data_IF_035465178299
#
_entry.id   IF_035465178299
#
_cell.length_a   1.000
_cell.length_b   1.000
_cell.length_c   1.000
_cell.angle_alpha   90.00
_cell.angle_beta   90.00
_cell.angle_gamma   90.00
#
_symmetry.space_group_name_H-M   'P 1'
#
loop_
_entity.id
_entity.type
_entity.pdbx_description
1 polymer ?
#
# COMPACT_ATOMS: atom_id res chain seq x y z
N UNK A 1 -49.26 -63.74 -41.74
CA UNK A 1 -48.93 -62.34 -42.68
C UNK A 1 -50.20 -61.29 -42.00
N UNK A 2 -49.51 -59.90 -41.37
CA UNK A 2 -47.98 -59.53 -41.73
C UNK A 2 -47.72 -58.68 -40.13
N UNK A 3 -46.37 -59.13 -39.58
CA UNK A 3 -45.99 -57.73 -38.99
C UNK A 3 -45.92 -56.34 -39.54
N UNK A 4 -46.33 -55.49 -38.96
CA UNK A 4 -45.92 -54.32 -38.87
C UNK A 4 -45.40 -53.92 -37.54
N UNK A 5 -44.38 -53.67 -37.79
CA UNK A 5 -43.02 -52.79 -37.11
C UNK A 5 -43.24 -51.51 -36.97
N UNK A 6 -43.95 -50.74 -36.62
CA UNK A 6 -44.35 -49.50 -36.09
C UNK A 6 -42.95 -48.82 -35.44
N UNK A 7 -41.83 -48.49 -36.17
CA UNK A 7 -41.00 -48.04 -35.86
C UNK A 7 -40.90 -46.17 -35.66
N UNK A 8 -41.87 -46.15 -34.00
CA UNK A 8 -42.07 -44.89 -33.59
C UNK A 8 -40.74 -44.16 -33.15
N UNK A 9 -39.91 -43.58 -33.64
CA UNK A 9 -38.49 -43.11 -33.83
C UNK A 9 -39.83 -41.59 -33.11
N UNK A 10 -39.42 -41.46 -31.29
CA UNK A 10 -40.53 -40.51 -30.48
C UNK A 10 -39.48 -39.55 -29.68
N UNK A 11 -38.32 -39.13 -29.77
CA UNK A 11 -38.02 -37.95 -29.18
C UNK A 11 -37.96 -38.41 -27.40
N UNK A 12 -37.09 -39.47 -26.95
CA UNK A 12 -36.26 -38.91 -25.84
C UNK A 12 -35.51 -37.91 -25.78
N UNK A 13 -35.98 -36.20 -25.34
CA UNK A 13 -35.07 -35.43 -25.49
C UNK A 13 -35.16 -34.33 -24.98
N UNK A 14 -36.81 -33.77 -24.78
CA UNK A 14 -37.57 -32.10 -24.52
C UNK A 14 -38.07 -32.09 -23.81
N UNK A 15 -37.76 -33.03 -22.63
CA UNK A 15 -38.53 -33.07 -21.12
C UNK A 15 -38.16 -31.17 -20.22
N UNK A 16 -36.80 -30.89 -20.14
CA UNK A 16 -36.12 -30.07 -19.78
C UNK A 16 -36.66 -28.62 -20.26
N UNK A 17 -37.33 -28.57 -21.03
CA UNK A 17 -37.51 -26.75 -21.82
C UNK A 17 -39.48 -27.20 -21.94
N UNK A 18 -40.33 -28.08 -21.11
CA UNK A 18 -41.40 -28.18 -21.51
C UNK A 18 -42.09 -28.08 -19.30
N UNK A 19 -41.53 -26.62 -19.18
CA UNK A 19 -42.55 -26.58 -17.90
C UNK A 19 -43.78 -26.59 -18.12
N UNK A 20 -44.87 -27.64 -17.87
CA UNK A 20 -46.36 -26.92 -17.54
C UNK A 20 -46.42 -25.94 -16.99
N UNK A 21 -48.16 -25.09 -17.16
CA UNK A 21 -48.03 -24.00 -16.86
C UNK A 21 -48.58 -24.18 -15.16
N UNK A 22 -48.36 -25.75 -14.67
CA UNK A 22 -48.25 -26.27 -12.97
C UNK A 22 -47.46 -26.50 -12.67
N UNK A 23 -46.50 -26.70 -13.01
CA UNK A 23 -44.68 -26.51 -12.54
C UNK A 23 -44.85 -25.76 -11.47
N UNK A 24 -44.56 -25.66 -10.48
CA UNK A 24 -44.52 -25.18 -9.15
C UNK A 24 -44.09 -23.52 -9.15
N UNK A 25 -45.38 -22.72 -9.33
CA UNK A 25 -45.22 -20.95 -9.01
C UNK A 25 -43.91 -21.56 -7.47
N UNK A 26 -43.12 -20.80 -7.50
CA UNK A 26 -41.77 -20.84 -6.51
C UNK A 26 -42.60 -19.60 -5.71
N UNK A 27 -43.21 -20.27 -4.50
CA UNK A 27 -44.29 -19.75 -4.11
C UNK A 27 -43.48 -19.54 -2.64
N UNK A 28 -42.17 -18.90 -2.46
CA UNK A 28 -41.62 -18.79 -1.31
C UNK A 28 -40.13 -18.44 -1.67
N UNK A 29 -40.59 -16.85 -1.72
CA UNK A 29 -39.70 -15.93 -0.82
C UNK A 29 -39.86 -15.84 0.35
N UNK A 30 -38.41 -16.23 0.83
CA UNK A 30 -38.15 -16.50 2.37
C UNK A 30 -38.57 -14.94 3.17
N UNK A 31 -39.74 -15.77 4.27
CA UNK A 31 -40.35 -14.67 4.93
C UNK A 31 -39.85 -13.45 5.41
N UNK A 32 -39.72 -12.08 4.53
CA UNK A 32 -38.76 -10.88 4.58
C UNK A 32 -38.68 -10.44 6.41
N UNK A 33 -37.52 -11.07 6.82
CA UNK A 33 -37.54 -10.90 8.36
C UNK A 33 -36.68 -9.47 9.02
N UNK A 34 -37.56 -8.40 8.79
CA UNK A 34 -36.77 -6.74 8.86
C UNK A 34 -35.58 -6.93 9.90
N UNK A 35 -36.37 -7.47 11.26
CA UNK A 35 -35.48 -7.66 12.26
C UNK A 35 -33.89 -7.90 12.24
N UNK A 36 -34.07 -9.90 11.26
CA UNK A 36 -32.71 -10.26 11.14
C UNK A 36 -32.03 -9.05 10.24
N UNK A 37 -32.40 -8.12 9.52
CA UNK A 37 -31.82 -7.27 8.47
C UNK A 37 -31.33 -6.07 9.14
N UNK A 38 -31.85 -5.54 9.94
CA UNK A 38 -31.80 -4.54 10.52
C UNK A 38 -30.72 -4.68 12.05
N UNK A 39 -30.59 -6.17 12.46
CA UNK A 39 -29.98 -6.38 13.88
C UNK A 39 -28.44 -6.30 13.11
N UNK A 40 -28.32 -7.51 11.74
CA UNK A 40 -27.19 -7.38 10.94
C UNK A 40 -26.64 -6.16 10.82
N UNK A 41 -27.06 -5.27 10.08
CA UNK A 41 -26.79 -4.19 10.03
C UNK A 41 -26.27 -3.02 11.02
N UNK A 42 -26.90 -3.21 12.03
CA UNK A 42 -26.28 -2.71 12.87
C UNK A 42 -25.47 -3.62 13.78
N UNK A 43 -24.97 -4.73 13.25
CA UNK A 43 -24.04 -5.07 14.54
C UNK A 43 -22.12 -4.77 12.92
N UNK A 44 -22.86 -4.81 12.29
CA UNK A 44 -21.79 -4.73 10.97
C UNK A 44 -21.06 -3.07 11.09
N UNK A 45 -22.36 -2.27 11.76
CA UNK A 45 -22.24 -0.56 11.74
C UNK A 45 -21.22 -0.57 13.13
N UNK A 46 -21.58 -1.54 13.80
CA UNK A 46 -21.22 -1.50 15.36
C UNK A 46 -19.41 -1.81 15.29
N UNK A 47 -19.19 -2.90 14.47
CA UNK A 47 -18.17 -3.74 13.89
C UNK A 47 -16.92 -2.61 13.51
N UNK A 48 -17.58 -1.69 12.30
CA UNK A 48 -16.69 -1.03 11.79
C UNK A 48 -16.14 0.16 12.69
N UNK A 49 -17.27 0.71 12.97
CA UNK A 49 -16.70 1.90 14.62
C UNK A 49 -16.04 1.36 15.44
N UNK A 50 -16.07 0.09 15.76
CA UNK A 50 -15.01 -0.01 16.94
C UNK A 50 -13.48 0.14 16.46
N UNK A 51 -13.72 -1.43 15.24
CA UNK A 51 -12.20 -0.69 14.31
C UNK A 51 -11.82 0.66 14.01
N UNK A 52 -12.49 1.53 13.91
CA UNK A 52 -12.22 2.69 13.68
C UNK A 52 -12.08 3.64 14.86
N UNK A 53 -12.59 3.58 15.83
CA UNK A 53 -11.88 3.91 17.07
C UNK A 53 -10.66 3.26 17.79
N UNK A 54 -10.18 2.40 17.56
CA UNK A 54 -9.85 1.73 17.78
C UNK A 54 -8.23 1.76 16.80
N UNK A 55 -8.33 1.72 15.90
CA UNK A 55 -7.35 2.16 14.59
C UNK A 55 -6.59 4.00 15.19
N UNK A 56 -7.56 4.93 15.19
CA UNK A 56 -7.79 6.28 15.70
C UNK A 56 -7.13 6.13 16.74
N UNK A 57 -7.46 5.77 18.33
CA UNK A 57 -6.17 5.20 19.52
C UNK A 57 -5.17 5.04 19.08
N UNK A 58 -4.86 3.67 18.17
CA UNK A 58 -3.66 3.45 17.73
C UNK A 58 -2.74 4.54 16.97
N UNK A 59 -3.02 5.30 15.59
CA UNK A 59 -2.81 6.38 15.27
C UNK A 59 -2.09 7.63 15.91
N UNK A 60 -3.09 7.78 17.04
CA UNK A 60 -2.98 8.97 17.87
C UNK A 60 -2.19 8.63 18.66
N UNK A 61 -1.92 7.65 19.62
CA UNK A 61 -0.23 7.27 20.23
C UNK A 61 0.85 6.84 19.99
N UNK A 62 0.48 6.23 18.02
CA UNK A 62 1.87 6.30 17.04
C UNK A 62 2.39 7.66 17.16
N UNK A 63 1.54 8.97 16.94
CA UNK A 63 1.94 10.03 16.85
C UNK A 63 2.57 10.64 17.54
N UNK A 64 1.90 10.73 18.90
CA UNK A 64 2.70 10.68 20.12
C UNK A 64 3.66 10.49 20.76
N UNK A 65 4.14 9.02 20.18
CA UNK A 65 5.01 8.57 20.78
C UNK A 65 6.46 9.24 19.42
N UNK A 66 5.64 9.16 18.36
CA UNK A 66 6.64 10.15 17.34
C UNK A 66 7.02 11.53 17.63
N UNK A 67 6.13 12.19 17.95
CA UNK A 67 6.01 13.53 18.45
C UNK A 67 7.21 13.51 19.59
N UNK A 68 6.78 12.57 20.66
CA UNK A 68 7.84 12.83 21.67
C UNK A 68 9.25 12.33 21.38
N UNK A 69 10.03 11.51 20.26
CA UNK A 69 11.16 11.22 19.75
C UNK A 69 11.34 12.76 19.29
N UNK A 70 11.05 13.53 18.36
CA UNK A 70 10.80 14.58 17.94
C UNK A 70 11.24 15.84 18.75
N UNK A 71 10.49 15.92 20.00
CA UNK A 71 10.42 16.60 20.87
C UNK A 71 11.83 16.56 21.91
N UNK A 72 11.95 15.00 21.95
CA UNK A 72 13.27 14.97 22.67
C UNK A 72 14.38 14.56 21.82
N UNK A 73 14.41 15.37 20.99
CA UNK A 73 15.13 15.46 19.96
C UNK A 73 16.00 15.02 19.00
N UNK A 74 15.28 13.62 19.16
CA UNK A 74 15.77 12.25 18.57
C UNK A 74 15.64 12.30 17.33
N UNK A 75 16.26 12.98 16.51
CA UNK A 75 16.47 13.28 15.64
C UNK A 75 17.54 11.99 15.17
N UNK A 76 18.21 11.52 16.20
CA UNK A 76 19.12 10.76 15.85
C UNK A 76 18.88 9.01 15.25
N UNK A 77 17.72 8.36 15.06
CA UNK A 77 17.55 7.33 14.73
C UNK A 77 17.97 7.23 13.15
N UNK A 78 17.75 9.08 12.12
CA UNK A 78 17.97 8.88 10.88
C UNK A 78 19.14 9.59 11.11
N UNK A 79 19.57 10.73 12.05
CA UNK A 79 20.95 11.61 11.72
C UNK A 79 22.19 11.02 12.47
N UNK A 80 22.10 9.82 12.77
CA UNK A 80 23.67 8.78 13.24
C UNK A 80 24.19 9.01 11.98
N UNK A 81 24.21 8.17 11.02
CA UNK A 81 24.67 7.66 9.58
C UNK A 81 24.74 8.96 8.88
N UNK A 82 23.94 9.54 8.69
CA UNK A 82 23.24 11.09 7.65
C UNK A 82 24.24 12.28 8.64
N UNK A 83 24.58 12.15 9.91
CA UNK A 83 25.60 13.45 10.14
C UNK A 83 26.69 12.71 10.18
N UNK A 84 27.06 11.42 10.47
CA UNK A 84 28.41 11.07 10.45
C UNK A 84 28.78 11.34 8.97
N UNK A 85 27.92 10.73 8.05
CA UNK A 85 28.29 11.14 6.53
C UNK A 85 28.39 12.54 6.22
N UNK A 86 27.95 13.80 6.26
CA UNK A 86 27.68 14.76 6.32
C UNK A 86 29.59 15.48 6.99
N UNK A 87 29.55 14.61 8.42
CA UNK A 87 30.62 15.04 9.05
C UNK A 87 32.01 14.60 8.56
N UNK A 88 32.30 13.85 7.49
CA UNK A 88 32.85 12.69 6.88
C UNK A 88 33.27 13.56 5.30
N UNK A 89 32.12 14.07 4.84
CA UNK A 89 32.29 14.83 3.41
C UNK A 89 33.09 16.48 3.82
N UNK A 90 32.09 16.98 5.11
CA UNK A 90 32.55 18.32 5.25
C UNK A 90 34.16 18.09 5.75
N UNK A 91 34.65 17.31 6.52
CA UNK A 91 35.99 17.43 6.43
C UNK A 91 36.85 16.82 5.29
N UNK A 92 36.50 16.22 4.51
CA UNK A 92 36.82 15.46 3.18
C UNK A 92 37.04 16.73 1.75
N UNK A 93 36.01 17.61 2.14
CA UNK A 93 35.99 18.65 1.18
C UNK A 93 36.77 20.51 1.63
N UNK A 94 36.30 20.36 3.17
CA UNK A 94 37.01 21.94 3.36
C UNK A 94 38.33 21.60 4.38
N UNK A 95 39.38 21.02 4.56
CA UNK A 95 40.08 20.94 4.97
C UNK A 95 41.27 21.01 4.06
N UNK A 96 42.82 20.91 4.39
CA UNK A 96 44.33 21.08 3.61
C UNK A 96 44.59 20.54 2.83
N UNK A 97 44.68 20.76 1.62
CA UNK A 97 45.34 20.01 0.52
C UNK A 97 46.28 18.60 0.91
N UNK A 98 45.81 17.36 0.36
CA UNK A 98 46.70 16.55 0.81
C UNK A 98 47.01 15.58 -0.28
N UNK A 99 48.48 15.31 -0.36
CA UNK A 99 48.73 14.77 -1.47
C UNK A 99 48.37 13.02 -1.20
N UNK A 100 47.93 12.08 -2.48
CA UNK A 100 46.97 11.09 -2.67
C UNK A 100 48.33 9.86 -2.81
N UNK A 101 49.31 10.10 -3.70
CA UNK A 101 50.03 9.49 -4.43
C UNK A 101 51.50 10.44 -4.81
N UNK A 102 52.79 9.72 -5.45
CA UNK A 102 53.39 10.84 -5.73
C UNK A 102 53.25 12.11 -7.01
N UNK A 103 52.29 11.88 -7.56
CA UNK A 103 51.74 12.10 -8.48
C UNK A 103 50.19 13.26 -8.76
N UNK A 104 49.32 12.82 -7.43
CA UNK A 104 48.34 13.22 -7.27
C UNK A 104 48.05 14.28 -5.93
N UNK A 105 47.17 14.84 -5.77
CA UNK A 105 47.34 16.09 -5.01
C UNK A 105 45.34 16.05 -4.52
N UNK A 106 45.09 15.54 -3.79
CA UNK A 106 43.45 16.14 -3.36
C UNK A 106 43.23 17.16 -3.12
N UNK A 107 42.54 18.72 -3.61
CA UNK A 107 42.14 19.73 -3.62
C UNK A 107 41.41 19.85 -2.74
N UNK A 108 41.12 20.61 -1.85
CA UNK A 108 39.97 20.87 -0.83
C UNK A 108 38.59 21.88 -2.41
N UNK A 109 37.34 21.40 -2.00
CA UNK A 109 36.43 21.94 -3.29
C UNK A 109 36.43 23.56 -2.64
N UNK A 110 36.87 24.38 -1.84
CA UNK A 110 36.97 26.11 -1.19
C UNK A 110 38.25 26.53 -2.24
N UNK A 111 39.17 25.55 -2.17
CA UNK A 111 40.93 25.89 -2.77
C UNK A 111 40.15 25.65 -4.18
N UNK A 112 39.71 24.64 -5.15
CA UNK A 112 39.53 24.65 -6.48
C UNK A 112 38.48 25.73 -7.17
N UNK A 113 37.53 26.00 -5.97
CA UNK A 113 36.31 26.76 -6.35
C UNK A 113 37.13 28.11 -6.07
N UNK A 114 37.96 28.96 -5.21
CA UNK A 114 38.58 30.32 -5.38
C UNK A 114 39.64 30.45 -6.72
N UNK A 115 40.56 28.97 -7.07
CA UNK A 115 41.16 29.36 -7.95
C UNK A 115 40.17 28.93 -9.87
N UNK A 116 39.62 28.97 -9.37
CA UNK A 116 38.81 28.76 -11.20
C UNK A 116 38.04 30.10 -10.54
N UNK A 117 37.41 30.63 -9.70
CA UNK A 117 36.57 32.01 -10.10
C UNK A 117 38.18 33.00 -10.28
N UNK A 118 39.21 33.40 -9.55
CA UNK A 118 40.43 34.13 -10.08
C UNK A 118 41.12 33.78 -11.53
N UNK A 119 41.21 32.47 -12.07
CA UNK A 119 41.31 32.52 -13.23
C UNK A 119 40.20 33.21 -14.34
N UNK A 120 38.78 32.90 -14.08
CA UNK A 120 38.05 33.47 -14.63
C UNK A 120 37.63 35.37 -14.30
N UNK A 121 38.22 35.40 -13.40
CA UNK A 121 38.05 36.86 -13.19
C UNK A 121 39.05 38.08 -13.33
N UNK A 122 39.96 37.60 -13.76
CA UNK A 122 41.68 37.83 -14.79
C UNK A 122 41.50 37.94 -15.79
N UNK A 123 40.57 37.81 -16.31
CA UNK A 123 39.98 37.70 -18.04
C UNK A 123 39.19 38.80 -18.15
#
# INVERSE_FOLDING_TARGET
MMMSAEHGHGGHGDEWFRHSASDAVQLSHGEFNAFGIAGFLLTVIAIVFSIVVVFVAWVNRAVSAQEAIVQAGATTTLAGPYNESIAKWDGELMGDPVWLDQNTVRLPLDTAAAQVVKMYSAR
#
